data_IF_175125714737
#
_entry.id   IF_175125714737
#
_cell.length_a   1.000
_cell.length_b   1.000
_cell.length_c   1.000
_cell.angle_alpha   90.00
_cell.angle_beta   90.00
_cell.angle_gamma   90.00
#
_symmetry.space_group_name_H-M   'P 1'
#
loop_
_entity.id
_entity.type
_entity.pdbx_description
1 polymer ?
#
# COMPACT_ATOMS: atom_id res chain seq x y z
N UNK A 1 -27.75 4.16 -8.35
CA UNK A 1 -26.10 2.88 -9.01
C UNK A 1 -25.70 2.82 -7.94
N UNK A 2 -25.68 1.53 -7.09
CA UNK A 2 -24.73 1.59 -6.25
C UNK A 2 -23.41 0.50 -7.12
N UNK A 3 -22.87 1.51 -7.10
CA UNK A 3 -20.83 1.23 -7.93
C UNK A 3 -20.79 -0.30 -7.24
N UNK A 4 -20.26 -1.29 -8.78
CA UNK A 4 -20.23 -2.39 -8.09
C UNK A 4 -18.66 -2.46 -7.42
N UNK A 5 -18.25 -2.39 -6.29
CA UNK A 5 -17.18 -2.78 -5.76
C UNK A 5 -16.77 -3.79 -5.98
N UNK A 6 -16.08 -3.89 -7.12
CA UNK A 6 -14.95 -5.09 -7.69
C UNK A 6 -14.34 -5.40 -6.20
N UNK A 7 -14.71 -6.26 -5.80
CA UNK A 7 -13.75 -7.39 -4.95
C UNK A 7 -12.74 -6.70 -4.20
N UNK A 8 -12.93 -6.29 -2.70
CA UNK A 8 -11.94 -6.03 -1.77
C UNK A 8 -11.60 -7.03 -0.77
N UNK A 9 -10.24 -7.30 -1.22
CA UNK A 9 -9.65 -8.76 -0.65
C UNK A 9 -9.12 -8.06 -0.01
N UNK A 10 -8.19 -8.89 1.28
CA UNK A 10 -7.88 -8.22 2.43
C UNK A 10 -6.62 -9.46 2.36
N UNK A 11 -5.34 -9.13 2.08
CA UNK A 11 -4.68 -9.81 2.51
C UNK A 11 -3.61 -9.41 3.38
N UNK A 12 -2.84 -10.53 4.08
CA UNK A 12 -2.43 -10.59 5.29
C UNK A 12 -1.46 -11.78 5.70
N UNK A 13 -0.33 -12.05 5.15
CA UNK A 13 0.80 -12.66 5.20
C UNK A 13 1.38 -12.48 6.58
N UNK A 14 1.66 -12.19 8.11
CA UNK A 14 2.58 -12.05 9.10
C UNK A 14 3.77 -11.95 8.66
N UNK A 15 4.82 -10.85 8.30
CA UNK A 15 6.27 -10.36 8.64
C UNK A 15 5.86 -9.04 7.74
N UNK A 16 7.76 -8.57 7.94
CA UNK A 16 7.90 -7.62 7.90
C UNK A 16 8.22 -7.01 6.35
N UNK A 17 7.79 -7.88 5.20
CA UNK A 17 7.78 -7.32 3.85
C UNK A 17 6.35 -7.07 3.62
N UNK A 18 6.15 -6.04 2.86
CA UNK A 18 4.99 -6.01 1.79
C UNK A 18 4.84 -6.16 0.27
N UNK A 19 6.13 -6.98 -0.40
CA UNK A 19 5.95 -6.90 -1.81
C UNK A 19 5.94 -8.14 -2.26
N UNK A 20 5.42 -9.37 -1.22
CA UNK A 20 4.29 -10.41 -1.40
C UNK A 20 3.06 -9.99 -2.02
N UNK A 21 2.65 -9.66 -1.05
CA UNK A 21 1.11 -9.19 -1.33
C UNK A 21 1.19 -8.16 -2.10
N UNK A 22 1.70 -7.08 -2.65
CA UNK A 22 1.61 -6.35 -3.59
C UNK A 22 2.17 -6.87 -5.00
N UNK A 23 2.63 -7.60 -5.20
CA UNK A 23 2.70 -8.94 -6.26
C UNK A 23 1.53 -9.83 -6.79
N UNK A 24 1.17 -10.39 -5.49
CA UNK A 24 0.28 -11.24 -5.32
C UNK A 24 -0.81 -10.31 -6.00
N UNK A 25 -1.61 -8.86 -5.69
CA UNK A 25 -2.67 -8.11 -6.07
C UNK A 25 -2.09 -7.43 -7.34
N UNK A 26 -1.36 -7.51 -8.10
CA UNK A 26 -0.52 -7.44 -9.43
C UNK A 26 -0.86 -8.62 -10.16
N UNK A 27 -0.43 -9.41 -9.55
CA UNK A 27 0.07 -10.64 -10.64
C UNK A 27 -1.24 -11.41 -11.16
N UNK A 28 -1.74 -12.00 -9.60
CA UNK A 28 -3.02 -12.29 -9.85
C UNK A 28 -3.85 -12.15 -9.90
N UNK A 29 -4.74 -11.01 -8.68
CA UNK A 29 -5.63 -10.43 -8.93
C UNK A 29 -5.84 -9.25 -10.47
N UNK A 30 -5.02 -8.93 -10.90
CA UNK A 30 -4.50 -8.03 -11.57
C UNK A 30 -5.35 -6.74 -11.49
N UNK A 31 -5.75 -6.34 -10.05
CA UNK A 31 -5.78 -4.95 -9.49
C UNK A 31 -5.21 -3.92 -10.70
N UNK A 32 -6.28 -2.62 -10.44
CA UNK A 32 -5.74 -1.35 -11.14
C UNK A 32 -5.00 -0.86 -10.08
N UNK A 33 -5.02 -0.75 -8.69
CA UNK A 33 -4.50 -0.43 -7.51
C UNK A 33 -4.36 -0.64 -7.01
N UNK A 34 -3.17 -0.22 -5.29
CA UNK A 34 -3.58 -1.18 -4.04
C UNK A 34 -3.78 -0.14 -3.42
N UNK A 35 -4.40 -0.28 -2.01
CA UNK A 35 -3.70 0.18 -0.51
C UNK A 35 -3.40 -0.49 0.13
N UNK A 36 -2.64 -0.10 0.93
CA UNK A 36 -1.63 -0.84 1.76
C UNK A 36 -1.87 0.37 3.37
N UNK A 37 -2.61 -0.05 4.29
CA UNK A 37 -2.13 -0.19 5.55
C UNK A 37 -1.29 -0.30 6.02
N UNK A 38 -0.08 0.14 6.74
CA UNK A 38 1.02 -0.18 6.94
C UNK A 38 1.16 1.06 8.13
N UNK A 39 1.86 0.71 9.48
CA UNK A 39 3.06 1.57 10.19
C UNK A 39 4.56 2.30 9.48
N UNK A 40 4.68 1.18 8.11
CA UNK A 40 6.21 1.68 7.85
C UNK A 40 7.31 1.11 8.15
N UNK A 41 6.80 0.57 9.51
CA UNK A 41 8.96 -0.51 10.01
C UNK A 41 8.75 -1.42 9.03
N UNK A 42 8.85 -1.68 7.90
CA UNK A 42 9.43 -2.33 6.78
C UNK A 42 10.07 -1.24 5.57
N UNK A 43 10.24 -1.98 4.61
CA UNK A 43 10.79 -1.46 2.93
C UNK A 43 9.79 -1.07 2.44
N UNK A 44 10.20 0.34 1.69
CA UNK A 44 8.92 0.71 0.52
C UNK A 44 8.78 -0.34 -0.28
N UNK A 45 7.80 -1.33 -1.04
CA UNK A 45 7.60 -2.37 -1.80
C UNK A 45 7.83 -1.55 -2.73
N UNK A 46 8.01 -2.37 -4.18
CA UNK A 46 7.98 -1.90 -5.20
C UNK A 46 6.98 -2.05 -6.39
N UNK A 47 5.82 -1.41 -6.29
CA UNK A 47 4.46 -1.22 -7.01
C UNK A 47 4.95 -0.92 -8.69
N UNK A 48 4.22 -1.78 -9.28
CA UNK A 48 3.96 -1.44 -10.96
C UNK A 48 2.96 -0.89 -11.22
N UNK A 49 2.05 -0.81 -10.19
CA UNK A 49 0.55 0.13 -10.70
C UNK A 49 0.61 0.52 -9.30
N UNK A 50 -0.87 1.53 -9.34
CA UNK A 50 -0.87 2.67 -8.63
C UNK A 50 -0.94 2.16 -7.34
N UNK A 51 -0.40 2.83 -5.85
CA UNK A 51 0.04 2.33 -4.96
C UNK A 51 -0.48 3.87 -3.81
N UNK A 52 -1.57 3.68 -3.06
CA UNK A 52 -1.62 4.05 -1.57
C UNK A 52 -1.22 3.82 -0.64
N UNK A 53 -0.36 4.35 -0.01
CA UNK A 53 -0.20 3.62 1.68
C UNK A 53 -1.07 4.61 2.57
N UNK A 54 -1.36 4.08 3.45
CA UNK A 54 -2.25 4.86 4.58
C UNK A 54 -1.49 4.09 5.95
N UNK A 55 -1.40 5.37 6.34
CA UNK A 55 0.02 5.19 7.33
C UNK A 55 -0.90 5.42 8.74
N UNK A 56 -0.77 4.87 9.84
CA UNK A 56 -0.58 5.17 11.14
C UNK A 56 -0.48 6.55 12.06
N UNK A 57 -0.67 7.07 13.31
CA UNK A 57 -0.41 8.11 13.50
C UNK A 57 1.18 7.88 13.89
N UNK A 58 1.57 6.64 14.66
CA UNK A 58 2.83 6.60 15.06
C UNK A 58 3.89 5.86 13.67
N UNK A 59 3.30 6.19 12.78
CA UNK A 59 4.24 5.52 11.74
C UNK A 59 6.09 5.82 11.46
N UNK A 60 6.69 5.26 10.69
CA UNK A 60 8.12 5.80 10.31
C UNK A 60 7.99 7.00 9.47
N UNK A 61 8.86 7.80 10.11
CA UNK A 61 9.03 9.12 9.01
C UNK A 61 9.73 9.17 7.94
N UNK A 62 10.40 7.37 8.09
CA UNK A 62 11.53 7.55 6.87
C UNK A 62 10.98 6.86 5.82
N UNK A 63 10.06 5.92 6.43
CA UNK A 63 8.93 5.15 5.09
C UNK A 63 8.19 6.27 4.57
N UNK A 64 7.29 6.96 5.24
CA UNK A 64 6.91 7.95 4.21
C UNK A 64 7.39 9.08 3.65
N UNK A 65 8.71 9.25 3.92
CA UNK A 65 9.43 10.16 2.91
C UNK A 65 9.75 9.56 2.04
N UNK A 66 10.38 8.46 1.64
CA UNK A 66 10.97 7.03 0.98
C UNK A 66 9.79 6.89 -0.17
N UNK A 67 8.66 6.91 0.24
CA UNK A 67 7.17 6.51 -0.53
C UNK A 67 6.66 7.84 -1.15
N UNK A 68 6.81 9.30 -0.49
CA UNK A 68 6.62 10.14 -0.95
C UNK A 68 7.48 10.24 -2.34
N UNK A 69 9.11 10.23 -1.95
CA UNK A 69 10.05 10.56 -3.48
C UNK A 69 9.54 9.33 -4.06
N UNK A 70 9.34 7.99 -4.02
CA UNK A 70 9.18 7.09 -5.16
C UNK A 70 7.55 7.43 -5.64
N UNK A 71 6.68 7.46 -5.22
CA UNK A 71 5.26 7.12 -5.42
C UNK A 71 4.37 8.51 -5.44
N UNK A 72 5.40 9.84 -5.44
CA UNK A 72 4.76 10.86 -4.70
C UNK A 72 4.24 11.47 -3.89
N UNK A 73 3.79 12.77 -3.19
CA UNK A 73 3.08 13.30 -2.51
C UNK A 73 1.85 12.81 -1.62
N UNK A 74 0.82 12.07 -3.19
CA UNK A 74 -0.63 11.88 -2.55
C UNK A 74 -0.82 10.27 -2.61
N UNK A 75 0.53 9.90 -2.61
CA UNK A 75 0.58 8.36 -2.51
C UNK A 75 0.47 8.00 -1.04
N UNK A 76 0.52 9.12 -0.30
CA UNK A 76 0.33 8.72 1.25
C UNK A 76 -0.35 9.30 2.18
N UNK A 77 -1.59 8.85 2.81
CA UNK A 77 -1.90 9.28 3.94
C UNK A 77 -1.68 9.09 5.19
N UNK A 78 -1.64 9.78 6.01
CA UNK A 78 -1.62 9.80 7.24
C UNK A 78 -2.98 10.05 8.09
N UNK A 79 -3.17 8.85 9.21
CA UNK A 79 -4.49 8.77 10.10
C UNK A 79 -4.12 9.52 11.45
N UNK A 80 -5.15 10.31 11.47
CA UNK A 80 -5.10 11.38 12.68
C UNK A 80 -5.17 10.58 14.13
#
# INVERSE_FOLDING_TARGET
>A
KAGTWKRLEIFGGGGTDLQPALDYTERVLRSEGTVVFTDGHTDVPLARRRVIFVLSKYHNEEFKERARKLYGRDAVVVLR
#
